data_IF_801890818006
#
_entry.id   IF_801890818006
#
_cell.length_a   1.000
_cell.length_b   1.000
_cell.length_c   1.000
_cell.angle_alpha   90.00
_cell.angle_beta   90.00
_cell.angle_gamma   90.00
#
_symmetry.space_group_name_H-M   'P 1'
#
loop_
_entity.id
_entity.type
_entity.pdbx_description
1 polymer ?
#
# COMPACT_ATOMS: atom_id res chain seq x y z
N UNK A 1 -12.01 -12.69 0.19
CA UNK A 1 -10.27 -13.08 0.51
C UNK A 1 -10.18 -12.32 2.15
N UNK A 2 -10.72 -13.83 3.07
CA UNK A 2 -10.48 -13.97 4.26
C UNK A 2 -9.15 -14.42 4.22
N UNK A 3 -7.88 -14.04 4.86
CA UNK A 3 -6.80 -14.70 5.16
C UNK A 3 -6.62 -15.20 6.51
N UNK A 4 -5.85 -16.32 6.80
CA UNK A 4 -5.20 -16.70 8.07
C UNK A 4 -4.12 -15.63 7.95
N UNK A 5 -3.76 -14.81 9.32
CA UNK A 5 -2.27 -14.34 9.50
C UNK A 5 -2.10 -14.90 11.01
N UNK A 6 -1.03 -15.60 10.70
CA UNK A 6 -0.02 -16.22 11.40
C UNK A 6 1.19 -15.46 11.77
N UNK A 7 1.51 -15.09 12.43
CA UNK A 7 2.86 -14.84 13.43
C UNK A 7 3.45 -16.12 13.92
N UNK A 8 4.39 -17.14 12.95
CA UNK A 8 5.39 -18.13 13.28
C UNK A 8 6.10 -17.82 14.71
N UNK A 9 6.53 -16.77 15.07
CA UNK A 9 7.09 -16.92 16.38
C UNK A 9 6.96 -15.08 16.35
N UNK A 10 6.90 -14.91 17.53
CA UNK A 10 6.93 -13.38 18.34
C UNK A 10 8.70 -13.39 18.79
N UNK A 11 9.67 -14.11 18.60
CA UNK A 11 10.94 -14.21 18.94
C UNK A 11 11.52 -13.68 18.64
N UNK A 12 12.11 -12.54 18.13
CA UNK A 12 13.15 -11.73 17.42
C UNK A 12 14.61 -11.43 17.94
N UNK A 13 15.48 -11.06 17.49
CA UNK A 13 16.83 -11.01 17.77
C UNK A 13 17.38 -9.78 17.49
N UNK A 14 15.99 -8.84 16.90
CA UNK A 14 16.32 -7.49 16.24
C UNK A 14 15.67 -6.56 17.45
N UNK A 15 16.72 -5.84 17.68
CA UNK A 15 16.42 -4.37 18.98
C UNK A 15 15.63 -3.09 18.59
N UNK A 16 13.95 -3.43 17.42
CA UNK A 16 13.73 -2.62 16.33
C UNK A 16 13.24 -1.77 17.42
N UNK A 17 13.30 -0.22 17.57
CA UNK A 17 12.44 0.49 18.95
C UNK A 17 11.10 0.55 18.97
N UNK A 18 10.38 0.60 17.33
CA UNK A 18 8.89 0.63 17.55
C UNK A 18 8.38 -0.79 17.76
N UNK A 19 9.08 -1.85 18.06
CA UNK A 19 8.30 -3.41 17.82
C UNK A 19 8.04 -3.65 19.31
N UNK A 20 7.22 -4.53 19.34
CA UNK A 20 6.64 -4.92 20.76
C UNK A 20 7.62 -6.49 20.85
N UNK A 21 8.03 -6.98 19.46
CA UNK A 21 8.40 -8.42 19.72
C UNK A 21 9.93 -7.86 19.94
N UNK A 22 10.76 -7.06 19.85
CA UNK A 22 12.18 -6.95 19.65
C UNK A 22 12.64 -7.56 20.98
N UNK A 23 13.74 -7.80 20.59
CA UNK A 23 14.51 -8.66 21.88
C UNK A 23 14.81 -8.20 23.24
N UNK A 24 14.83 -6.98 23.40
CA UNK A 24 14.75 -6.21 24.48
C UNK A 24 13.07 -6.50 25.56
N UNK A 25 12.24 -6.45 24.66
CA UNK A 25 10.65 -6.33 25.11
C UNK A 25 10.42 -7.24 26.16
N UNK A 26 9.67 -7.24 27.09
CA UNK A 26 9.67 -8.27 28.22
C UNK A 26 8.00 -8.77 28.24
N UNK A 27 8.08 -9.49 26.58
CA UNK A 27 6.86 -9.94 26.65
C UNK A 27 6.71 -11.60 26.35
N UNK A 28 5.73 -12.27 26.38
CA UNK A 28 5.73 -13.55 26.24
C UNK A 28 5.71 -13.85 24.96
N UNK A 29 7.01 -14.87 25.23
CA UNK A 29 7.21 -15.43 23.77
C UNK A 29 6.67 -16.70 23.41
N UNK A 30 6.07 -17.24 21.90
CA UNK A 30 5.80 -18.54 21.50
C UNK A 30 6.23 -18.27 20.09
N UNK A 31 6.01 -19.82 19.79
CA UNK A 31 6.46 -19.88 18.54
C UNK A 31 5.86 -21.38 18.13
N UNK A 32 5.10 -21.63 16.87
CA UNK A 32 4.59 -22.55 16.19
C UNK A 32 5.89 -23.40 15.50
N UNK A 33 5.72 -24.76 15.57
CA UNK A 33 5.88 -25.66 14.76
C UNK A 33 5.74 -25.67 12.93
N UNK A 34 6.24 -25.93 12.11
CA UNK A 34 5.69 -25.90 11.03
C UNK A 34 4.58 -26.81 10.80
N UNK A 35 4.38 -27.81 11.54
CA UNK A 35 3.64 -28.42 11.22
C UNK A 35 1.98 -27.83 11.98
N UNK A 36 2.52 -27.40 13.12
CA UNK A 36 1.18 -26.78 13.36
C UNK A 36 0.35 -25.67 12.68
N UNK A 37 1.30 -24.89 12.04
CA UNK A 37 1.18 -23.87 10.64
C UNK A 37 0.47 -24.61 9.70
N UNK A 38 0.42 -25.38 9.59
CA UNK A 38 -0.13 -26.43 8.16
C UNK A 38 -1.25 -26.97 8.66
N UNK A 39 -1.47 -27.73 9.62
CA UNK A 39 -2.56 -27.62 10.13
C UNK A 39 -3.88 -26.91 10.65
N UNK A 40 -3.53 -25.87 11.16
CA UNK A 40 -4.00 -24.75 11.26
C UNK A 40 -4.75 -24.54 10.24
N UNK A 41 -4.04 -24.13 9.12
CA UNK A 41 -4.33 -23.74 8.10
C UNK A 41 -5.15 -24.12 7.15
N UNK A 42 -5.05 -25.43 7.44
CA UNK A 42 -6.09 -26.34 6.50
C UNK A 42 -7.05 -26.61 7.13
N UNK A 43 -7.07 -26.95 8.42
CA UNK A 43 -8.84 -27.29 9.17
C UNK A 43 -9.36 -25.76 8.79
N UNK A 44 -9.17 -24.80 9.01
CA UNK A 44 -9.49 -23.25 9.08
C UNK A 44 -10.16 -23.31 7.32
N UNK A 45 -9.28 -24.00 6.25
CA UNK A 45 -9.74 -23.75 4.80
C UNK A 45 -10.31 -24.91 4.58
N UNK A 46 -10.83 -25.94 5.29
CA UNK A 46 -11.77 -27.15 4.98
C UNK A 46 -13.00 -26.90 5.93
N UNK A 47 -12.94 -26.18 6.77
CA UNK A 47 -14.04 -25.66 7.31
C UNK A 47 -15.08 -23.60 6.58
N UNK A 48 -13.75 -23.86 5.87
CA UNK A 48 -14.70 -22.45 4.83
C UNK A 48 -14.28 -20.84 5.32
N UNK A 49 -13.42 -21.13 6.50
CA UNK A 49 -13.23 -19.93 7.23
C UNK A 49 -12.34 -18.59 6.65
N UNK A 50 -11.37 -19.72 5.72
CA UNK A 50 -10.28 -18.38 5.41
C UNK A 50 -10.14 -19.22 3.68
N UNK A 51 -10.09 -17.80 3.09
CA UNK A 51 -9.62 -18.62 1.43
C UNK A 51 -8.20 -18.53 1.73
N UNK A 52 -7.17 -18.75 2.32
CA UNK A 52 -5.89 -18.28 2.28
C UNK A 52 -4.82 -18.30 3.52
N UNK A 53 -3.54 -18.46 3.16
CA UNK A 53 -2.63 -17.77 4.35
C UNK A 53 -1.66 -16.08 4.36
N UNK A 54 -1.84 -15.81 5.29
CA UNK A 54 -0.94 -14.79 5.45
C UNK A 54 0.49 -15.29 6.18
N UNK A 55 1.73 -15.57 5.94
CA UNK A 55 2.88 -16.64 6.89
C UNK A 55 3.44 -15.19 7.15
N UNK A 56 3.96 -14.66 8.42
CA UNK A 56 5.04 -14.01 8.95
C UNK A 56 5.73 -14.61 9.89
N UNK A 57 6.81 -13.54 10.46
CA UNK A 57 7.55 -14.21 11.55
C UNK A 57 8.90 -12.94 12.13
N UNK A 58 8.62 -12.91 13.92
CA UNK A 58 9.97 -12.81 14.06
C UNK A 58 11.44 -13.68 13.64
N UNK A 59 12.52 -13.10 13.96
CA UNK A 59 13.88 -13.64 13.37
C UNK A 59 14.15 -14.20 14.89
N UNK A 60 14.55 -15.98 14.93
CA UNK A 60 15.16 -16.41 15.66
C UNK A 60 16.04 -16.61 16.24
N UNK A 61 16.47 -16.84 15.16
CA UNK A 61 18.84 -17.42 15.17
C UNK A 61 19.16 -16.71 14.05
N UNK A 62 18.87 -16.94 12.77
CA UNK A 62 19.42 -16.05 11.79
C UNK A 62 17.80 -15.71 10.87
N UNK A 63 18.20 -15.00 9.83
CA UNK A 63 16.97 -14.97 8.70
C UNK A 63 16.84 -16.28 7.87
N UNK A 64 17.89 -16.74 7.68
CA UNK A 64 18.10 -17.93 7.18
C UNK A 64 17.15 -19.50 7.99
N UNK A 65 17.55 -19.52 8.86
CA UNK A 65 16.68 -20.29 10.12
C UNK A 65 15.37 -20.08 9.64
N UNK A 66 15.14 -18.97 10.16
CA UNK A 66 13.50 -18.79 10.45
C UNK A 66 13.30 -18.99 8.72
N UNK A 67 13.59 -18.54 7.85
CA UNK A 67 12.93 -18.47 6.10
C UNK A 67 12.87 -19.99 5.86
N UNK A 68 13.66 -20.58 6.22
CA UNK A 68 13.54 -22.15 6.26
C UNK A 68 12.63 -22.95 6.74
N UNK A 69 11.95 -22.81 7.68
CA UNK A 69 10.71 -22.97 8.42
C UNK A 69 9.61 -22.32 7.47
N UNK A 70 9.46 -21.30 7.21
CA UNK A 70 8.84 -20.44 6.19
C UNK A 70 8.56 -21.27 5.53
N UNK A 71 9.63 -21.41 4.59
CA UNK A 71 10.25 -22.57 3.04
C UNK A 71 8.93 -23.09 3.57
N UNK A 72 9.43 -24.80 4.65
CA UNK A 72 8.83 -25.51 4.54
C UNK A 72 7.40 -25.75 4.91
N UNK A 73 7.19 -25.03 5.58
CA UNK A 73 5.38 -24.37 5.58
C UNK A 73 4.51 -24.57 4.18
N UNK A 74 5.05 -23.31 3.64
CA UNK A 74 4.54 -23.21 1.98
C UNK A 74 4.92 -24.23 1.11
N UNK A 75 5.87 -24.92 1.40
CA UNK A 75 6.01 -25.90 0.24
C UNK A 75 4.94 -27.01 0.68
N UNK A 76 5.08 -27.66 1.95
CA UNK A 76 4.85 -28.51 2.41
C UNK A 76 2.94 -28.57 2.30
N UNK A 77 1.99 -27.00 2.18
CA UNK A 77 1.12 -26.54 2.22
C UNK A 77 0.66 -26.86 0.33
N UNK A 78 1.48 -26.85 -0.21
CA UNK A 78 1.27 -26.92 -2.09
C UNK A 78 1.68 -28.82 -2.32
N UNK A 79 3.05 -28.56 -1.80
CA UNK A 79 3.25 -30.71 -2.42
C UNK A 79 2.55 -30.92 -2.04
N UNK A 80 2.34 -31.80 -0.22
CA UNK A 80 2.22 -32.77 0.23
C UNK A 80 0.47 -32.57 0.55
N UNK A 81 -0.01 -31.77 0.55
CA UNK A 81 -1.62 -31.09 1.18
C UNK A 81 -2.25 -30.58 -0.34
N UNK A 82 -1.70 -30.08 -1.21
CA UNK A 82 -2.26 -29.72 -2.51
C UNK A 82 -3.36 -28.42 -2.22
N UNK A 83 -3.28 -27.97 -1.03
CA UNK A 83 -3.60 -26.42 -0.64
C UNK A 83 -3.40 -25.40 -1.96
N UNK A 84 -5.12 -25.14 -2.40
CA UNK A 84 -5.64 -24.18 -3.59
C UNK A 84 -5.18 -22.77 -3.18
N UNK A 85 -5.91 -22.57 -1.81
CA UNK A 85 -5.52 -21.47 -1.31
C UNK A 85 -5.04 -20.01 -1.53
N UNK A 86 -4.73 -19.35 -1.51
CA UNK A 86 -4.10 -17.94 -1.55
C UNK A 86 -2.96 -18.19 -0.24
N UNK A 87 -1.84 -17.65 -0.52
CA UNK A 87 -0.51 -17.97 0.10
C UNK A 87 0.40 -16.60 -0.16
N UNK A 88 0.10 -15.54 1.13
CA UNK A 88 1.02 -14.31 1.17
C UNK A 88 2.27 -14.65 2.17
N UNK A 89 3.15 -14.75 1.78
CA UNK A 89 4.77 -15.00 2.91
C UNK A 89 5.19 -13.62 3.00
N UNK A 90 5.24 -12.79 3.92
CA UNK A 90 6.44 -12.31 4.42
C UNK A 90 7.67 -12.89 4.13
N UNK A 91 8.41 -12.19 3.45
CA UNK A 91 10.08 -12.94 3.36
C UNK A 91 10.83 -11.86 4.05
N UNK A 92 12.04 -12.53 5.11
CA UNK A 92 12.51 -12.03 6.00
C UNK A 92 14.53 -11.52 5.48
N UNK A 93 13.89 -10.28 5.14
CA UNK A 93 15.68 -9.26 4.54
C UNK A 93 16.56 -10.14 5.11
N UNK A 94 17.79 -10.25 4.51
CA UNK A 94 18.94 -11.16 4.75
C UNK A 94 18.80 -12.37 4.70
N UNK A 95 17.90 -12.98 4.10
CA UNK A 95 17.87 -14.85 4.12
C UNK A 95 18.51 -14.60 2.11
N UNK A 96 19.02 -16.04 2.69
CA UNK A 96 19.48 -16.63 1.18
C UNK A 96 18.49 -16.43 -0.01
N UNK A 97 19.03 -15.75 -1.19
CA UNK A 97 18.72 -15.60 -2.33
C UNK A 97 17.91 -17.47 -2.97
N UNK A 98 18.53 -18.13 -2.33
CA UNK A 98 17.74 -19.66 -2.75
C UNK A 98 16.67 -20.26 -2.30
N UNK A 99 16.65 -19.41 -0.45
CA UNK A 99 15.55 -19.51 0.05
C UNK A 99 14.42 -18.80 -0.35
N UNK A 100 14.55 -17.79 -0.89
CA UNK A 100 13.46 -16.37 -1.36
C UNK A 100 12.84 -17.15 -2.48
N UNK A 101 13.92 -17.84 -2.97
CA UNK A 101 13.57 -18.23 -4.64
C UNK A 101 12.40 -20.02 -4.71
N UNK A 102 13.00 -20.39 -3.67
CA UNK A 102 12.07 -21.47 -3.28
C UNK A 102 10.63 -21.36 -2.60
N UNK A 103 10.43 -20.46 -2.07
CA UNK A 103 9.27 -19.69 -1.45
C UNK A 103 8.82 -19.60 -2.65
N UNK A 104 9.36 -18.27 -3.17
CA UNK A 104 8.33 -18.11 -4.52
C UNK A 104 7.60 -18.64 -5.66
N UNK A 105 8.09 -19.65 -5.85
CA UNK A 105 7.55 -21.40 -6.36
C UNK A 105 5.81 -21.60 -5.37
N UNK A 106 5.90 -21.57 -4.52
CA UNK A 106 4.64 -22.02 -3.44
C UNK A 106 4.49 -20.99 -2.99
N UNK A 107 4.19 -19.82 -3.37
CA UNK A 107 3.39 -19.17 -2.87
C UNK A 107 2.70 -17.78 -3.86
N UNK A 108 1.62 -17.48 -3.71
CA UNK A 108 0.83 -16.17 -4.48
C UNK A 108 1.71 -14.93 -4.67
N UNK A 109 2.16 -14.22 -3.14
CA UNK A 109 2.53 -13.16 -2.96
C UNK A 109 3.88 -13.41 -1.67
N UNK A 110 4.88 -12.53 -2.08
CA UNK A 110 5.71 -11.90 -1.45
C UNK A 110 5.60 -10.78 -0.81
N UNK A 111 6.22 -10.23 0.05
CA UNK A 111 6.11 -9.29 0.79
C UNK A 111 7.26 -8.92 1.65
N UNK A 112 8.28 -7.97 1.70
CA UNK A 112 9.54 -7.00 2.30
C UNK A 112 9.08 -6.13 2.96
N UNK A 113 9.39 -6.11 4.47
CA UNK A 113 9.23 -4.49 4.85
C UNK A 113 10.55 -4.08 4.87
N UNK A 114 9.56 -2.66 4.36
CA UNK A 114 11.44 -1.41 4.15
C UNK A 114 11.35 -0.60 5.61
N UNK A 115 10.20 -1.34 6.51
CA UNK A 115 9.64 -0.54 7.90
C UNK A 115 9.93 0.90 7.84
N UNK A 116 10.48 1.94 7.38
CA UNK A 116 10.66 3.31 7.43
C UNK A 116 11.24 3.77 6.05
N UNK A 117 10.44 5.20 6.39
CA UNK A 117 10.41 6.02 5.00
C UNK A 117 11.67 6.25 4.45
N UNK A 118 12.85 6.51 5.65
CA UNK A 118 14.36 6.87 5.10
C UNK A 118 14.96 6.16 5.35
N UNK A 119 16.30 6.45 5.46
CA UNK A 119 17.58 5.41 5.63
C UNK A 119 17.97 6.03 6.95
N UNK A 120 17.38 7.34 7.19
CA UNK A 120 18.67 7.40 8.43
C UNK A 120 17.64 7.25 9.80
N UNK A 121 16.18 7.51 9.35
CA UNK A 121 14.85 6.81 10.44
C UNK A 121 15.40 4.93 10.74
N UNK A 122 15.79 4.46 10.00
CA UNK A 122 15.69 2.77 9.16
C UNK A 122 17.26 2.78 10.41
N UNK A 123 18.06 3.60 10.37
CA UNK A 123 19.36 3.30 11.29
C UNK A 123 19.08 4.18 12.50
N UNK A 124 18.61 5.02 12.84
CA UNK A 124 17.74 5.46 14.53
C UNK A 124 17.36 4.56 14.66
N UNK A 125 16.30 3.80 14.37
CA UNK A 125 15.23 2.95 15.11
C UNK A 125 15.30 1.71 14.64
N UNK A 126 15.69 0.88 13.82
CA UNK A 126 16.20 -0.24 13.67
C UNK A 126 17.27 -0.51 13.08
N UNK A 127 18.37 -0.12 14.09
CA UNK A 127 20.24 -0.14 13.68
C UNK A 127 20.58 -1.86 12.75
N UNK A 128 19.98 -2.73 12.83
CA UNK A 128 19.93 -3.94 12.78
C UNK A 128 19.85 -4.41 11.58
N UNK A 129 19.01 -3.03 10.76
CA UNK A 129 17.97 -3.62 9.40
C UNK A 129 19.15 -2.69 7.93
N UNK A 130 19.23 -3.53 7.50
CA UNK A 130 20.28 -2.73 6.19
C UNK A 130 19.50 -2.99 4.92
N UNK A 131 19.23 -0.93 4.94
CA UNK A 131 18.52 -0.86 3.58
C UNK A 131 18.98 -1.19 2.24
N UNK A 132 20.40 -1.41 2.54
CA UNK A 132 20.62 -2.15 0.86
C UNK A 132 20.32 -3.66 0.45
N UNK A 133 20.58 -4.26 2.06
CA UNK A 133 19.82 -5.64 1.47
C UNK A 133 18.50 -5.93 1.67
N UNK A 134 17.92 -4.52 1.83
CA UNK A 134 16.18 -4.91 2.10
C UNK A 134 15.82 -4.43 0.51
N UNK A 135 16.64 -3.85 -0.20
CA UNK A 135 16.29 -3.24 -1.53
C UNK A 135 17.07 -4.11 -2.48
N UNK A 136 17.81 -4.79 -1.99
CA UNK A 136 18.41 -5.51 -2.74
C UNK A 136 17.29 -7.53 -3.05
N UNK A 137 17.25 -7.64 -1.85
CA UNK A 137 15.91 -9.01 -1.79
C UNK A 137 14.41 -8.49 -2.36
N UNK A 138 14.17 -7.13 -2.42
CA UNK A 138 12.98 -6.78 -3.46
C UNK A 138 13.41 -6.91 -5.25
N UNK A 139 14.90 -6.43 -5.03
CA UNK A 139 15.58 -6.57 -6.56
C UNK A 139 15.31 -8.07 -6.81
N UNK A 140 15.70 -8.77 -6.02
CA UNK A 140 15.78 -10.58 -6.48
C UNK A 140 14.56 -11.06 -6.64
N UNK A 141 13.57 -10.51 -6.28
CA UNK A 141 12.24 -11.07 -6.01
C UNK A 141 11.63 -10.46 -7.62
N UNK A 142 12.28 -9.11 -7.51
CA UNK A 142 11.71 -8.30 -9.29
C UNK A 142 12.33 -9.51 -10.58
N UNK A 143 13.78 -9.92 -10.04
CA UNK A 143 14.39 -10.85 -10.84
C UNK A 143 13.91 -12.11 -11.56
N UNK A 144 13.35 -12.50 -10.10
CA UNK A 144 12.75 -14.06 -10.03
C UNK A 144 11.67 -14.08 -10.96
N UNK A 145 10.62 -12.83 -10.50
CA UNK A 145 9.32 -12.84 -11.38
C UNK A 145 9.44 -12.28 -13.13
N UNK A 146 10.44 -11.84 -13.24
CA UNK A 146 11.00 -11.31 -15.10
C UNK A 146 11.45 -12.71 -15.50
N UNK A 147 12.48 -13.88 -15.05
CA UNK A 147 12.25 -14.98 -15.65
C UNK A 147 11.73 -15.97 -15.52
N UNK A 148 10.63 -15.89 -14.22
CA UNK A 148 9.65 -16.66 -14.58
C UNK A 148 8.50 -16.40 -15.95
N UNK A 149 8.99 -15.54 -16.60
CA UNK A 149 7.94 -14.90 -17.62
C UNK A 149 8.37 -15.33 -19.20
N UNK A 150 9.99 -15.46 -19.29
CA UNK A 150 10.63 -15.49 -19.99
C UNK A 150 9.99 -17.46 -20.93
N UNK A 151 9.25 -17.38 -21.46
CA UNK A 151 8.63 -18.26 -22.45
C UNK A 151 10.19 -19.43 -22.79
N UNK A 152 9.92 -20.97 -21.80
CA UNK A 152 11.18 -21.48 -22.25
C UNK A 152 11.12 -21.90 -23.81
N UNK A 153 12.15 -21.63 -24.52
CA UNK A 153 12.40 -22.02 -26.08
C UNK A 153 11.82 -23.45 -26.41
N UNK A 154 11.55 -24.42 -25.14
CA UNK A 154 10.97 -25.38 -25.45
C UNK A 154 9.45 -26.00 -25.44
N UNK A 155 8.92 -24.81 -25.00
CA UNK A 155 7.47 -24.91 -25.64
C UNK A 155 6.40 -24.86 -23.97
N UNK A 156 7.49 -25.19 -22.89
CA UNK A 156 6.74 -25.69 -21.90
C UNK A 156 6.03 -24.17 -20.58
N UNK A 157 4.77 -24.44 -20.30
CA UNK A 157 4.39 -23.35 -19.74
C UNK A 157 5.73 -22.79 -18.75
N UNK A 158 6.03 -21.83 -17.94
CA UNK A 158 7.04 -21.05 -17.63
C UNK A 158 6.11 -21.27 -16.20
N UNK A 159 7.42 -22.28 -14.74
CA UNK A 159 7.03 -21.93 -13.36
C UNK A 159 6.19 -20.54 -12.90
N UNK A 160 5.09 -20.84 -12.28
CA UNK A 160 4.74 -19.94 -11.54
C UNK A 160 5.71 -19.32 -10.65
N UNK A 161 6.35 -18.30 -10.94
CA UNK A 161 7.43 -17.52 -9.26
C UNK A 161 5.94 -16.31 -9.12
N UNK A 162 5.69 -16.31 -7.97
CA UNK A 162 4.73 -15.24 -6.97
C UNK A 162 4.01 -13.90 -8.15
N UNK A 163 2.35 -15.31 -8.69
CA UNK A 163 2.09 -14.46 -9.55
C UNK A 163 1.34 -13.54 -9.22
N UNK A 164 0.89 -13.40 -7.97
CA UNK A 164 0.33 -12.21 -7.81
C UNK A 164 1.44 -10.85 -7.28
N UNK A 165 2.38 -11.26 -7.49
CA UNK A 165 3.38 -9.79 -7.78
C UNK A 165 3.88 -9.62 -6.06
N UNK A 166 4.83 -9.00 -5.86
CA UNK A 166 5.28 -8.18 -4.38
C UNK A 166 4.75 -6.74 -3.89
N UNK A 167 4.55 -6.65 -2.36
CA UNK A 167 3.88 -5.88 -1.93
C UNK A 167 4.98 -5.14 -0.86
N UNK A 168 5.22 -4.38 -0.40
CA UNK A 168 6.17 -3.69 0.80
C UNK A 168 5.17 -3.04 1.85
N UNK A 169 5.27 -2.86 3.27
CA UNK A 169 5.07 -1.98 4.09
C UNK A 169 6.05 -0.54 5.25
N UNK A 170 6.14 -0.17 5.53
CA UNK A 170 6.49 0.88 6.17
C UNK A 170 5.35 1.91 7.14
N UNK A 171 6.16 1.64 8.17
CA UNK A 171 5.50 2.47 9.24
C UNK A 171 5.64 3.97 8.91
N UNK A 172 4.55 4.93 10.03
CA UNK A 172 4.06 6.08 8.85
C UNK A 172 3.83 6.85 10.87
N UNK A 173 4.46 8.03 11.01
CA UNK A 173 4.75 8.89 12.22
C UNK A 173 5.49 8.28 13.20
N UNK A 174 6.51 7.27 12.76
CA UNK A 174 6.93 7.04 14.20
C UNK A 174 8.68 8.14 14.17
N UNK A 175 8.37 9.05 13.06
CA UNK A 175 9.80 10.08 13.29
C UNK A 175 8.66 11.48 12.63
N UNK A 176 9.49 12.20 12.29
CA UNK A 176 8.98 13.51 11.75
C UNK A 176 8.56 13.18 10.41
N UNK A 177 9.38 12.72 9.38
CA UNK A 177 9.39 12.01 7.76
C UNK A 177 8.15 12.94 7.08
N UNK A 178 7.86 14.30 6.38
CA UNK A 178 6.92 14.97 5.71
C UNK A 178 6.22 13.46 4.84
N UNK A 179 5.14 13.81 5.00
CA UNK A 179 4.38 12.90 3.79
C UNK A 179 4.59 12.93 2.03
N UNK A 180 5.28 14.01 1.92
CA UNK A 180 5.89 14.20 0.22
C UNK A 180 7.27 12.85 0.34
N UNK A 181 7.87 13.35 1.49
CA UNK A 181 8.74 12.11 1.75
C UNK A 181 8.60 10.85 1.39
N UNK A 182 6.95 10.41 2.05
CA UNK A 182 6.90 9.06 2.07
C UNK A 182 6.46 8.45 0.72
N UNK A 183 6.09 9.88 0.13
CA UNK A 183 5.12 9.63 -0.93
C UNK A 183 6.53 9.18 -2.08
N UNK A 184 6.95 10.17 -2.16
CA UNK A 184 8.30 10.23 -3.31
C UNK A 184 9.15 8.55 -3.17
N UNK A 185 9.18 8.35 -2.00
CA UNK A 185 9.57 6.55 -1.52
C UNK A 185 9.27 6.22 -1.97
N UNK A 186 7.74 5.60 -2.34
CA UNK A 186 6.63 4.57 -2.51
C UNK A 186 6.41 4.91 -4.04
N UNK A 187 6.41 5.53 -4.95
CA UNK A 187 6.53 6.05 -6.20
C UNK A 187 8.44 5.21 -6.48
N UNK A 188 9.20 5.54 -6.11
CA UNK A 188 10.20 5.08 -6.08
C UNK A 188 10.04 3.49 -5.89
N UNK A 189 9.89 3.17 -4.98
CA UNK A 189 9.54 1.60 -4.85
C UNK A 189 8.73 0.99 -6.26
N UNK A 190 7.61 1.50 -6.17
CA UNK A 190 6.85 0.88 -7.61
C UNK A 190 8.08 0.72 -8.49
N UNK A 191 8.38 2.32 -9.15
CA UNK A 191 9.26 1.88 -10.35
C UNK A 191 10.17 1.02 -9.90
N UNK A 192 10.94 1.12 -9.14
CA UNK A 192 12.37 0.17 -8.78
C UNK A 192 12.45 -1.09 -8.57
N UNK A 193 10.93 -1.96 -8.25
CA UNK A 193 10.83 -3.03 -7.80
C UNK A 193 9.23 -3.72 -8.75
N UNK A 194 8.71 -3.47 -9.08
CA UNK A 194 7.51 -3.55 -9.94
C UNK A 194 6.55 -3.78 -8.56
N UNK A 195 6.62 -3.33 -7.78
CA UNK A 195 5.75 -3.26 -6.76
C UNK A 195 4.11 -3.93 -7.08
N UNK A 196 3.18 -4.30 -6.23
CA UNK A 196 1.99 -4.38 -6.50
C UNK A 196 1.09 -3.39 -5.69
N UNK A 197 1.95 -3.27 -4.47
CA UNK A 197 1.25 -2.53 -3.14
C UNK A 197 2.68 -2.26 -2.23
N UNK A 198 2.07 -0.85 -2.22
CA UNK A 198 2.67 -0.28 -0.45
C UNK A 198 1.81 -0.36 0.30
N UNK A 199 2.15 -0.46 1.57
CA UNK A 199 1.26 -0.43 3.14
C UNK A 199 2.13 0.58 3.98
N UNK A 200 1.19 1.50 4.33
CA UNK A 200 1.04 2.16 5.23
C UNK A 200 0.48 1.69 6.66
N UNK A 201 1.01 1.85 7.36
CA UNK A 201 0.50 1.14 8.61
C UNK A 201 1.13 2.48 9.73
N UNK A 202 0.04 3.23 10.41
CA UNK A 202 0.26 4.23 11.37
C UNK A 202 1.13 3.70 12.50
N UNK A 203 1.89 4.45 13.04
CA UNK A 203 3.14 3.99 14.03
C UNK A 203 1.43 3.53 15.67
N UNK A 204 2.06 2.75 15.95
CA UNK A 204 1.43 2.27 17.58
C UNK A 204 2.25 2.80 18.25
N UNK A 205 1.83 3.37 19.81
CA UNK A 205 2.94 3.03 20.71
C UNK A 205 3.03 1.70 21.55
N UNK A 206 4.05 1.48 21.76
CA UNK A 206 3.97 -0.05 22.58
C UNK A 206 4.15 0.27 23.86
N UNK A 207 3.66 -0.78 24.96
CA UNK A 207 3.80 -0.04 25.92
C UNK A 207 5.31 0.30 27.46
N UNK A 208 6.42 -0.41 26.29
CA UNK A 208 7.90 -0.03 26.66
C UNK A 208 8.67 1.28 25.64
N UNK A 209 7.79 1.97 25.37
CA UNK A 209 8.46 2.79 24.12
C UNK A 209 9.69 3.30 24.65
N UNK A 210 10.63 3.38 23.53
CA UNK A 210 11.77 4.75 24.03
C UNK A 210 11.48 5.91 23.39
N UNK A 211 12.43 6.62 25.01
CA UNK A 211 12.56 8.10 24.44
C UNK A 211 12.99 8.71 22.99
N UNK A 212 12.96 7.60 21.93
CA UNK A 212 13.36 7.92 20.57
C UNK A 212 11.98 8.08 19.69
N UNK A 213 10.79 7.45 19.95
CA UNK A 213 9.93 7.35 19.36
C UNK A 213 8.30 8.72 20.42
N UNK A 214 7.55 9.34 19.35
CA UNK A 214 6.39 9.51 19.69
C UNK A 214 5.78 9.30 20.87
N UNK A 215 5.30 9.67 21.52
CA UNK A 215 4.46 9.11 22.87
C UNK A 215 2.62 9.14 22.59
N UNK A 216 2.64 10.43 21.15
CA UNK A 216 1.57 10.27 21.04
C UNK A 216 1.45 9.63 19.92
N UNK A 217 0.61 8.97 19.74
CA UNK A 217 -0.24 7.78 18.46
C UNK A 217 -0.73 8.96 17.12
N UNK A 218 -0.26 8.97 15.92
CA UNK A 218 -0.40 9.65 14.95
C UNK A 218 -1.61 9.63 14.58
N UNK A 219 -2.50 11.07 13.95
CA UNK A 219 -3.68 10.93 13.62
C UNK A 219 -3.77 9.50 12.35
N UNK A 220 -5.17 8.70 12.93
CA UNK A 220 -5.44 7.55 11.92
C UNK A 220 -5.65 8.09 10.56
N UNK A 221 -6.29 9.53 10.35
CA UNK A 221 -6.34 10.04 9.42
C UNK A 221 -5.23 10.31 8.53
N UNK A 222 -4.36 10.38 8.92
CA UNK A 222 -2.74 10.99 8.11
C UNK A 222 -2.57 9.60 7.35
N UNK A 223 -2.40 8.35 7.98
CA UNK A 223 -2.55 6.97 7.38
C UNK A 223 -3.62 7.01 6.00
N UNK A 224 -4.88 7.09 5.93
CA UNK A 224 -5.86 7.29 5.18
C UNK A 224 -5.73 8.09 4.23
N UNK A 225 -5.34 9.16 4.27
CA UNK A 225 -4.47 10.26 3.34
C UNK A 225 -3.39 9.63 2.60
N UNK A 226 -2.30 9.01 3.06
CA UNK A 226 -1.22 8.57 2.61
C UNK A 226 -1.90 6.96 1.67
N UNK A 227 -2.95 6.37 1.86
CA UNK A 227 -3.76 5.30 0.94
C UNK A 227 -4.28 6.41 -0.20
N UNK A 228 -5.04 7.26 -0.22
CA UNK A 228 -5.85 7.77 -1.16
C UNK A 228 -4.45 8.68 -1.95
N UNK A 229 -3.19 9.04 -1.46
CA UNK A 229 -2.79 9.77 -2.23
C UNK A 229 -1.97 8.71 -3.10
N UNK A 230 -1.71 7.61 -2.58
CA UNK A 230 -0.93 5.96 -3.00
C UNK A 230 -1.94 5.82 -4.36
N UNK A 231 -3.23 5.86 -3.99
CA UNK A 231 -4.51 5.47 -5.54
C UNK A 231 -4.15 6.45 -6.39
N UNK A 232 -3.71 7.89 -6.15
CA UNK A 232 -3.72 8.75 -7.38
C UNK A 232 -2.90 8.42 -8.10
N UNK A 233 -1.43 8.29 -7.35
CA UNK A 233 -0.12 7.70 -8.37
C UNK A 233 -0.21 6.30 -8.89
N UNK A 234 -1.30 5.67 -8.14
CA UNK A 234 -0.91 4.40 -9.06
C UNK A 234 -2.25 4.03 -10.01
N UNK A 235 -3.27 4.92 -10.47
CA UNK A 235 -4.69 4.59 -10.97
C UNK A 235 -4.77 6.51 -11.47
N UNK A 236 -4.22 7.57 -11.48
CA UNK A 236 -4.49 8.89 -11.86
C UNK A 236 -3.63 9.39 -12.46
N UNK A 237 -2.61 8.65 -12.29
CA UNK A 237 -1.00 9.08 -12.94
C UNK A 237 -0.57 10.54 -12.33
N UNK A 238 -0.62 10.58 -10.88
CA UNK A 238 -0.46 11.68 -10.53
C UNK A 238 1.22 11.83 -9.69
N UNK A 239 2.23 12.88 -10.33
CA UNK A 239 3.22 12.68 -9.34
C UNK A 239 2.93 12.91 -8.14
N UNK A 240 4.24 12.39 -7.15
CA UNK A 240 4.25 12.54 -5.64
C UNK A 240 4.23 13.73 -5.41
N UNK A 241 5.24 14.96 -6.36
CA UNK A 241 5.49 16.32 -6.35
C UNK A 241 4.36 16.97 -6.20
N UNK A 242 3.04 16.72 -6.99
CA UNK A 242 1.97 17.02 -7.17
C UNK A 242 0.93 17.13 -6.27
N UNK A 243 1.12 16.31 -5.72
CA UNK A 243 0.26 15.62 -4.69
C UNK A 243 0.41 16.28 -3.08
N UNK A 244 1.57 16.23 -3.15
CA UNK A 244 2.30 17.32 -1.68
C UNK A 244 3.87 17.97 -2.13
N UNK A 245 3.24 19.13 -1.96
CA UNK A 245 4.27 20.19 -2.33
C UNK A 245 5.53 20.32 -0.76
N UNK A 246 6.49 19.02 -0.83
CA UNK A 246 7.14 18.96 0.32
C UNK A 246 6.95 18.96 1.76
N UNK A 247 5.84 19.25 2.03
CA UNK A 247 5.11 19.35 3.55
C UNK A 247 4.56 17.86 3.62
N UNK A 248 3.49 17.59 5.16
CA UNK A 248 2.37 16.81 5.29
C UNK A 248 1.20 17.02 4.05
N UNK A 249 0.16 15.69 3.72
CA UNK A 249 -0.77 16.22 2.95
C UNK A 249 -1.72 16.95 4.48
N UNK A 250 -3.03 17.42 3.53
CA UNK A 250 -4.17 18.13 4.30
C UNK A 250 -4.54 17.26 4.86
N UNK A 251 -5.38 17.28 5.94
CA UNK A 251 -5.92 15.92 7.00
C UNK A 251 -7.33 16.20 6.78
N UNK A 252 -8.17 17.41 6.20
CA UNK A 252 -9.81 18.14 6.13
C UNK A 252 -9.52 17.49 4.96
N UNK A 253 -8.63 17.68 3.72
CA UNK A 253 -8.87 17.40 2.20
C UNK A 253 -8.62 16.33 1.63
N UNK A 254 -9.45 15.68 0.49
CA UNK A 254 -8.58 14.19 0.07
C UNK A 254 -7.52 14.99 -0.79
N UNK A 255 -6.78 13.95 -1.28
CA UNK A 255 -5.97 15.26 -1.65
C UNK A 255 -5.79 15.23 -3.03
N UNK A 256 -6.52 14.63 -3.85
CA UNK A 256 -7.16 15.06 -5.29
C UNK A 256 -7.66 16.75 -4.61
N UNK A 257 -8.96 16.57 -4.10
CA UNK A 257 -9.59 18.36 -4.12
C UNK A 257 -8.92 18.84 -3.59
N UNK A 258 -7.46 18.61 -3.16
CA UNK A 258 -6.58 19.43 -2.40
C UNK A 258 -5.66 20.01 -3.63
N UNK A 259 -5.23 19.12 -4.51
CA UNK A 259 -4.61 19.16 -5.53
C UNK A 259 -5.27 20.49 -6.42
N UNK A 260 -7.01 20.15 -6.63
CA UNK A 260 -7.50 20.75 -7.53
C UNK A 260 -8.07 22.66 -7.14
N UNK A 261 -8.04 22.93 -5.62
CA UNK A 261 -8.28 24.06 -5.19
C UNK A 261 -6.81 24.72 -4.96
N UNK A 262 -5.27 24.20 -5.17
CA UNK A 262 -4.37 24.84 -5.04
C UNK A 262 -4.12 25.17 -6.87
N UNK A 263 -4.88 24.14 -7.74
CA UNK A 263 -4.74 24.78 -9.44
C UNK A 263 -5.74 24.81 -10.00
N UNK A 264 -6.93 26.50 -9.60
CA UNK A 264 -7.80 27.01 -9.70
C UNK A 264 -7.68 26.89 -11.41
N UNK A 265 -6.59 27.58 -11.23
CA UNK A 265 -6.23 27.76 -13.11
C UNK A 265 -6.14 26.82 -13.80
N UNK A 266 -6.23 26.04 -13.77
CA UNK A 266 -6.73 24.54 -14.58
C UNK A 266 -8.28 24.23 -14.84
N UNK A 267 -8.95 24.83 -14.15
CA UNK A 267 -10.18 24.67 -14.29
C UNK A 267 -10.86 26.45 -14.78
N UNK A 268 -12.26 25.67 -15.10
CA UNK A 268 -12.85 24.47 -15.58
C UNK A 268 -12.70 23.52 -16.66
N UNK A 269 -12.94 22.53 -16.38
CA UNK A 269 -12.14 21.08 -17.60
C UNK A 269 -13.45 21.22 -18.55
N UNK A 270 -13.32 21.90 -19.75
CA UNK A 270 -14.29 21.25 -20.60
C UNK A 270 -14.14 19.77 -20.92
N UNK A 271 -15.25 19.23 -20.44
CA UNK A 271 -15.16 17.65 -20.72
C UNK A 271 -15.29 17.08 -21.72
N UNK A 272 -16.15 17.62 -22.73
CA UNK A 272 -16.11 17.25 -24.17
C UNK A 272 -14.92 17.46 -24.76
N UNK A 273 -13.67 18.05 -24.32
CA UNK A 273 -12.41 18.06 -25.40
C UNK A 273 -11.55 17.47 -24.48
N UNK A 274 -11.61 17.97 -23.37
CA UNK A 274 -10.24 18.05 -22.49
C UNK A 274 -9.88 16.40 -22.68
N UNK A 275 -8.40 16.53 -22.22
CA UNK A 275 -7.42 14.98 -22.19
C UNK A 275 -7.93 14.28 -21.34
N UNK A 276 -7.51 12.83 -21.30
CA UNK A 276 -7.53 11.99 -20.57
C UNK A 276 -7.01 12.29 -18.64
N UNK A 277 -5.78 12.70 -18.78
CA UNK A 277 -4.94 13.40 -17.84
C UNK A 277 -5.56 14.47 -17.10
N UNK A 278 -6.42 15.26 -17.38
CA UNK A 278 -6.82 16.59 -16.90
C UNK A 278 -8.17 15.85 -16.44
N UNK A 279 -9.10 15.18 -17.11
CA UNK A 279 -10.69 14.43 -16.70
C UNK A 279 -10.30 13.82 -15.20
N UNK A 280 -8.66 12.90 -14.98
CA UNK A 280 -8.59 12.23 -13.95
C UNK A 280 -8.02 12.78 -12.92
N UNK A 281 -7.99 14.41 -13.52
CA UNK A 281 -7.49 15.23 -12.10
C UNK A 281 -8.83 16.39 -11.47
N UNK A 282 -10.22 15.83 -12.47
CA UNK A 282 -11.13 16.55 -11.51
C UNK A 282 -11.77 15.75 -10.17
N UNK A 283 -12.36 16.38 -9.48
CA UNK A 283 -12.55 15.82 -8.12
C UNK A 283 -14.21 15.29 -8.55
N UNK A 284 -14.35 13.87 -7.83
CA UNK A 284 -15.46 13.62 -8.11
C UNK A 284 -14.87 12.38 -9.19
N UNK A 285 -14.28 12.70 -9.91
CA UNK A 285 -14.51 11.84 -11.30
C UNK A 285 -13.68 10.52 -11.06
N UNK A 286 -14.01 9.51 -11.37
CA UNK A 286 -13.26 8.14 -11.02
C UNK A 286 -12.62 7.55 -12.37
N UNK A 287 -11.65 6.61 -12.03
CA UNK A 287 -10.90 6.47 -13.27
C UNK A 287 -12.37 5.52 -14.28
N UNK A 288 -13.34 4.63 -13.70
CA UNK A 288 -14.33 4.48 -14.77
C UNK A 288 -15.28 5.25 -15.47
N UNK A 289 -15.38 6.47 -14.74
CA UNK A 289 -16.05 7.47 -15.04
C UNK A 289 -15.38 8.26 -16.01
N UNK A 290 -14.41 8.49 -16.15
CA UNK A 290 -13.86 9.20 -17.22
C UNK A 290 -13.30 8.32 -18.30
N UNK A 291 -13.10 6.78 -17.88
CA UNK A 291 -13.61 5.87 -19.28
C UNK A 291 -15.03 5.79 -20.00
N UNK A 292 -15.67 5.99 -19.16
CA UNK A 292 -17.27 6.14 -19.76
C UNK A 292 -17.25 7.40 -20.71
N UNK A 293 -16.72 8.70 -19.94
CA UNK A 293 -17.02 9.98 -20.56
C UNK A 293 -16.08 9.76 -22.22
N UNK A 294 -14.66 9.47 -22.03
CA UNK A 294 -13.77 9.01 -23.54
C UNK A 294 -14.70 8.26 -24.32
N UNK A 295 -14.76 7.24 -23.65
CA UNK A 295 -16.20 6.47 -25.09
C UNK A 295 -17.04 7.37 -25.32
N UNK A 296 -17.93 7.99 -24.83
CA UNK A 296 -19.11 8.46 -25.03
C UNK A 296 -19.30 9.73 -25.79
N UNK A 297 -18.45 10.45 -25.70
CA UNK A 297 -18.03 12.02 -25.86
C UNK A 297 -17.73 12.08 -27.64
N UNK A 298 -17.39 10.86 -28.00
CA UNK A 298 -17.18 11.02 -29.76
C UNK A 298 -18.59 10.74 -30.37
N UNK A 299 -19.59 10.44 -29.70
CA UNK A 299 -20.63 10.03 -30.34
C UNK A 299 -22.38 10.87 -29.88
N UNK A 300 -21.93 11.91 -28.77
CA UNK A 300 -22.83 12.56 -28.76
C UNK A 300 -22.02 14.03 -27.68
N UNK A 301 -22.48 15.29 -27.57
CA UNK A 301 -22.42 15.83 -26.96
C UNK A 301 -22.34 15.42 -25.26
N UNK A 302 -22.30 15.71 -24.12
CA UNK A 302 -22.05 15.35 -23.15
C UNK A 302 -22.75 16.24 -22.10
N UNK A 303 -23.85 16.29 -21.29
CA UNK A 303 -24.82 17.07 -20.33
C UNK A 303 -24.51 16.72 -19.30
N UNK A 304 -25.29 17.53 -18.25
CA UNK A 304 -24.57 17.55 -16.40
C UNK A 304 -25.17 16.11 -16.16
N UNK A 305 -26.40 15.82 -17.06
CA UNK A 305 -27.40 14.60 -16.10
C UNK A 305 -26.57 12.96 -16.36
N UNK A 306 -25.52 13.12 -17.75
CA UNK A 306 -24.97 12.28 -18.63
C UNK A 306 -24.15 11.63 -17.55
N UNK A 307 -23.13 12.79 -17.07
CA UNK A 307 -21.95 12.56 -15.85
C UNK A 307 -22.84 12.01 -14.98
N UNK A 308 -23.80 12.26 -13.83
CA UNK A 308 -24.62 11.31 -12.98
C UNK A 308 -24.92 10.14 -13.58
N UNK A 309 -25.16 9.91 -14.52
CA UNK A 309 -25.58 8.73 -15.21
C UNK A 309 -24.60 7.63 -15.06
N UNK A 310 -23.23 8.42 -15.72
CA UNK A 310 -22.06 7.74 -15.85
C UNK A 310 -21.31 7.91 -14.41
N UNK A 311 -21.75 7.75 -13.35
CA UNK A 311 -21.22 7.77 -11.76
C UNK A 311 -20.82 8.65 -11.28
N UNK A 312 -20.24 9.83 -11.84
CA UNK A 312 -19.55 11.00 -11.41
C UNK A 312 -20.61 11.52 -9.98
N UNK A 313 -19.28 12.11 -8.84
CA UNK A 313 -20.24 12.27 -7.61
C UNK A 313 -19.91 13.67 -8.21
N UNK A 314 -20.96 14.97 -8.73
CA UNK A 314 -21.59 15.75 -9.50
C UNK A 314 -21.24 16.81 -8.14
N UNK A 315 -21.53 16.53 -7.10
CA UNK A 315 -21.56 17.82 -6.01
C UNK A 315 -20.10 17.81 -5.67
N UNK A 316 -18.87 16.62 -5.72
CA UNK A 316 -17.93 17.13 -6.08
C UNK A 316 -17.33 17.49 -7.18
N UNK A 317 -18.08 17.23 -8.39
CA UNK A 317 -17.06 17.84 -10.20
C UNK A 317 -17.82 18.88 -10.24
N UNK A 318 -19.02 19.57 -9.69
CA UNK A 318 -19.65 20.82 -10.48
C UNK A 318 -19.24 22.02 -10.50
N UNK A 319 -18.10 22.45 -9.45
CA UNK A 319 -17.13 23.39 -9.51
C UNK A 319 -15.94 23.62 -10.47
N UNK A 320 -15.97 22.20 -10.72
CA UNK A 320 -14.21 22.00 -11.78
C UNK A 320 -14.85 22.13 -12.87
N UNK A 321 -15.87 21.83 -13.90
CA UNK A 321 -16.28 20.84 -15.09
C UNK A 321 -17.06 22.59 -15.85
N UNK A 322 -16.83 22.32 -17.04
CA UNK A 322 -18.01 22.81 -18.23
C UNK A 322 -18.09 21.78 -19.04
N UNK A 323 -19.44 21.83 -19.28
CA UNK A 323 -20.24 21.20 -20.24
C UNK A 323 -21.37 22.62 -21.03
N UNK A 324 -22.05 21.58 -22.00
CA UNK A 324 -22.75 22.39 -23.15
C UNK A 324 -24.06 22.99 -22.01
N UNK A 325 -24.44 22.36 -21.02
CA UNK A 325 -25.62 22.81 -20.39
C UNK A 325 -25.09 23.11 -18.90
N UNK A 326 -23.69 23.45 -18.57
CA UNK A 326 -23.45 23.55 -17.40
C UNK A 326 -22.34 24.30 -17.31
N UNK A 327 -22.22 25.39 -16.25
CA UNK A 327 -21.40 26.46 -16.19
C UNK A 327 -20.56 26.13 -14.50
N UNK A 328 -19.35 26.39 -14.02
CA UNK A 328 -19.58 26.85 -12.47
C UNK A 328 -19.83 28.04 -12.10
N UNK A 329 -19.88 29.18 -13.01
CA UNK A 329 -20.23 30.49 -12.61
C UNK A 329 -19.14 30.83 -11.67
N UNK A 330 -19.79 31.40 -10.23
CA UNK A 330 -18.46 31.84 -8.96
C UNK A 330 -18.65 31.07 -8.18
N UNK A 331 -18.69 29.78 -8.33
CA UNK A 331 -18.31 28.56 -7.73
C UNK A 331 -16.66 27.90 -7.86
N UNK A 332 -16.33 28.53 -8.32
CA UNK A 332 -14.82 28.39 -8.36
C UNK A 332 -13.55 29.02 -7.73
N UNK A 333 -14.20 30.67 -7.49
CA UNK A 333 -13.37 31.56 -7.24
C UNK A 333 -14.04 31.51 -5.66
N UNK A 334 -15.52 30.98 -5.61
CA UNK A 334 -15.94 31.23 -3.56
C UNK A 334 -14.50 31.05 -2.96
N UNK A 335 -14.55 32.12 -1.80
CA UNK A 335 -13.17 31.51 -0.88
C UNK A 335 -13.37 30.27 0.47
N UNK A 336 -15.09 30.15 0.25
CA UNK A 336 -15.57 28.86 1.08
C UNK A 336 -16.11 28.47 0.26
N UNK A 337 -15.07 27.47 -1.23
CA UNK A 337 -15.23 26.44 -1.74
C UNK A 337 -14.57 25.21 -0.90
N UNK A 338 -13.14 25.42 -0.25
CA UNK A 338 -12.47 24.58 0.83
C UNK A 338 -13.85 24.10 2.08
N UNK A 339 -14.25 25.03 2.47
CA UNK A 339 -15.46 25.06 3.43
C UNK A 339 -16.64 24.21 3.02
N UNK A 340 -17.28 24.08 1.77
CA UNK A 340 -18.04 23.46 1.13
C UNK A 340 -17.77 21.71 1.82
N UNK A 341 -16.28 21.06 1.29
CA UNK A 341 -16.05 20.17 1.51
C UNK A 341 -15.20 19.68 2.64
N UNK A 342 -14.75 20.60 3.46
CA UNK A 342 -13.92 19.80 4.83
C UNK A 342 -15.13 19.52 5.59
N UNK A 343 -14.69 18.78 6.76
CA UNK A 343 -16.35 18.47 7.67
C UNK A 343 -16.72 19.50 8.37
N UNK A 344 -17.53 19.39 9.17
CA UNK A 344 -18.11 20.06 9.66
C UNK A 344 -17.43 20.65 11.28
N UNK A 345 -17.46 21.92 11.15
CA UNK A 345 -16.39 22.15 12.75
C UNK A 345 -16.90 21.59 13.76
N UNK A 346 -16.10 20.60 14.53
CA UNK A 346 -16.45 20.26 15.50
C UNK A 346 -16.66 21.15 16.84
N UNK A 347 -17.50 21.65 17.53
CA UNK A 347 -17.48 22.38 18.91
C UNK A 347 -16.97 21.44 19.83
N UNK A 348 -15.66 21.94 20.20
CA UNK A 348 -14.47 21.73 21.60
C UNK A 348 -15.63 21.87 22.56
N UNK A 349 -15.66 20.43 22.80
CA UNK A 349 -16.21 20.31 24.76
C UNK A 349 -15.36 20.88 25.52
N UNK A 350 -15.79 21.93 26.35
CA UNK A 350 -15.32 22.27 27.20
C UNK A 350 -15.12 22.06 28.42
N UNK A 351 -15.26 20.38 28.39
CA UNK A 351 -15.13 19.63 29.87
C UNK A 351 -14.37 18.48 29.79
#
# INVERSE_FOLDING_TARGET
MSLLKILLTNFCIFDCAYCVNRVSSNVQRARFTPEEVVELTLEFYRRNYIEGLFLSSGIIRSPDDTMRDMVRIVRSLRVDHDFRGYIHLKTIPGASPELVAEAGLHVDRLSVNIELPTETSLASLAPEKDAGAIRKHMADIRLGREAAKDLSHKGTAPAKFVPAGQSTQMIVGADDTPDATILKQSARLYGSYGLKRVYYSAFSPIPDSTAKLPLVKPPLLREHRLYQADWLMRFYDFAPEEIAQGGNLDLDLDPKLAWALRHREAFPVEVQRAPREMLLRVPGFGTKTVDRILRTRPHRTLRYDDLLRMGASMTKAAPFIALADWTPGALLDGERLRARFAPEPEQLSLF
#
